data_IF_492679260139
#
_entry.id   IF_492679260139
#
_cell.length_a   1.000
_cell.length_b   1.000
_cell.length_c   1.000
_cell.angle_alpha   90.00
_cell.angle_beta   90.00
_cell.angle_gamma   90.00
#
_symmetry.space_group_name_H-M   'P 1'
#
loop_
_entity.id
_entity.type
_entity.pdbx_description
1 polymer ?
#
# COMPACT_ATOMS: atom_id res chain seq x y z
N UNK A 1 9.30 -21.21 14.96
CA UNK A 1 8.31 -20.88 15.14
C UNK A 1 8.19 -19.76 15.93
N UNK A 2 7.89 -18.64 15.25
CA UNK A 2 6.76 -17.44 16.75
C UNK A 2 6.24 -16.60 15.72
N UNK A 3 5.33 -16.33 15.26
CA UNK A 3 4.31 -15.51 14.64
C UNK A 3 4.44 -14.67 15.80
N UNK A 4 4.63 -13.50 16.07
CA UNK A 4 4.03 -12.35 16.43
C UNK A 4 3.87 -11.15 15.23
N UNK A 5 3.02 -10.90 14.57
CA UNK A 5 2.72 -9.46 14.58
C UNK A 5 1.57 -9.36 13.96
N UNK A 6 0.54 -9.24 14.91
CA UNK A 6 -0.97 -8.81 14.54
C UNK A 6 -0.22 -7.47 15.46
N UNK A 7 0.47 -6.66 14.80
CA UNK A 7 0.62 -5.10 15.57
C UNK A 7 -0.29 -4.78 15.01
N UNK A 8 -1.33 -3.79 15.40
CA UNK A 8 -2.08 -2.38 14.93
C UNK A 8 -0.92 -1.77 15.03
N UNK A 9 -0.77 -1.35 14.15
CA UNK A 9 0.13 0.49 13.94
C UNK A 9 -0.23 1.64 13.98
N UNK A 10 -1.91 2.00 14.51
CA UNK A 10 -1.94 2.15 15.53
C UNK A 10 -3.30 2.21 16.23
N UNK A 11 -3.58 2.60 17.70
CA UNK A 11 -4.79 2.03 18.35
C UNK A 11 -5.48 3.33 18.70
N UNK A 12 -6.62 4.09 18.85
CA UNK A 12 -7.30 5.37 19.14
C UNK A 12 -8.37 5.03 19.90
N UNK A 13 -8.80 6.03 21.01
CA UNK A 13 -9.76 5.84 21.94
C UNK A 13 -10.29 7.10 21.59
N UNK A 14 -11.96 6.99 21.13
CA UNK A 14 -12.80 8.24 20.93
C UNK A 14 -13.92 7.83 21.79
N UNK A 15 -13.65 8.38 23.07
CA UNK A 15 -15.02 8.33 23.87
C UNK A 15 -14.76 7.14 24.59
N UNK A 16 -15.93 6.09 24.37
CA UNK A 16 -15.72 4.73 24.95
C UNK A 16 -15.72 3.48 23.96
N UNK A 17 -15.39 4.49 22.62
CA UNK A 17 -15.06 3.00 21.51
C UNK A 17 -13.32 2.99 21.33
N UNK A 18 -13.40 2.38 21.26
CA UNK A 18 -11.81 1.38 20.94
C UNK A 18 -11.83 0.76 18.98
N UNK A 19 -10.22 2.33 17.98
CA UNK A 19 -10.62 2.20 17.03
C UNK A 19 -8.72 1.58 16.96
N UNK A 20 -8.75 0.45 16.12
CA UNK A 20 -7.83 -0.34 15.49
C UNK A 20 -7.94 -0.04 14.63
N UNK A 21 -6.66 0.83 14.11
CA UNK A 21 -6.21 0.87 12.02
C UNK A 21 -4.58 -0.27 12.45
N UNK A 22 -5.18 -0.99 11.12
CA UNK A 22 -4.46 -1.97 10.43
C UNK A 22 -4.01 -1.21 9.23
N UNK A 23 -2.66 -0.60 9.33
CA UNK A 23 -2.39 -0.89 7.60
C UNK A 23 -2.39 -2.26 6.87
N UNK A 24 -2.91 -2.13 6.25
CA UNK A 24 -3.14 -3.17 5.18
C UNK A 24 -1.85 -3.68 4.85
N UNK A 25 -1.38 -5.43 5.40
CA UNK A 25 0.27 -5.80 4.85
C UNK A 25 -0.26 -5.64 3.25
N UNK A 26 0.83 -5.00 2.81
CA UNK A 26 0.41 -5.01 1.38
C UNK A 26 0.75 -6.47 1.03
N UNK A 27 0.12 -7.40 0.33
CA UNK A 27 0.26 -8.98 -0.27
C UNK A 27 1.09 -8.75 -0.96
N UNK A 28 2.15 -10.08 -1.66
CA UNK A 28 2.93 -9.36 -2.96
C UNK A 28 2.41 -9.47 -4.38
N UNK A 29 1.32 -9.46 -3.98
CA UNK A 29 -0.01 -9.55 -5.16
C UNK A 29 -0.12 -8.19 -5.90
N UNK A 30 -0.51 -7.30 -4.34
CA UNK A 30 -1.02 -6.02 -4.61
C UNK A 30 0.29 -5.12 -5.26
N UNK A 31 1.68 -5.62 -4.31
CA UNK A 31 2.81 -4.49 -4.27
C UNK A 31 3.26 -4.30 -6.16
N UNK A 32 3.10 -5.90 -6.75
CA UNK A 32 3.12 -6.25 -8.03
C UNK A 32 2.18 -5.60 -9.14
N UNK A 33 0.85 -5.45 -8.45
CA UNK A 33 -0.02 -4.69 -9.61
C UNK A 33 0.49 -3.43 -9.46
N UNK A 34 0.64 -2.62 -7.88
CA UNK A 34 1.29 -1.73 -8.15
C UNK A 34 2.48 -0.94 -8.47
N UNK A 35 3.53 -2.11 -8.99
CA UNK A 35 4.42 -1.59 -9.84
C UNK A 35 4.37 -1.52 -11.19
N UNK A 36 3.18 -2.62 -11.27
CA UNK A 36 3.02 -3.06 -13.28
C UNK A 36 2.33 -1.15 -12.86
N UNK A 37 1.27 -0.77 -12.83
CA UNK A 37 0.41 0.46 -13.11
C UNK A 37 1.68 1.82 -12.15
N UNK A 38 2.61 1.33 -12.48
CA UNK A 38 3.62 2.66 -11.70
C UNK A 38 4.62 2.32 -13.38
N UNK A 39 4.75 1.65 -13.76
CA UNK A 39 5.55 1.40 -15.59
C UNK A 39 4.90 1.33 -16.29
N UNK A 40 3.43 1.22 -16.30
CA UNK A 40 2.67 1.86 -17.39
C UNK A 40 2.44 3.39 -17.52
N UNK A 41 2.63 4.38 -16.42
CA UNK A 41 2.67 5.70 -16.19
C UNK A 41 3.94 6.02 -16.32
N UNK A 42 5.33 5.00 -16.40
CA UNK A 42 5.97 5.78 -16.71
C UNK A 42 6.79 6.12 -18.08
N UNK A 43 6.04 4.56 -18.76
CA UNK A 43 6.44 4.57 -20.08
C UNK A 43 5.33 5.42 -21.13
N UNK A 44 4.33 5.82 -20.40
CA UNK A 44 3.01 7.22 -20.79
C UNK A 44 3.77 8.38 -20.83
N UNK A 45 4.85 8.31 -19.94
CA UNK A 45 5.34 9.62 -20.27
C UNK A 45 6.41 9.72 -20.92
N UNK A 46 7.36 8.52 -21.04
CA UNK A 46 7.95 8.69 -21.69
C UNK A 46 7.71 9.07 -23.60
N UNK A 47 6.83 7.97 -23.58
CA UNK A 47 6.18 8.05 -25.08
C UNK A 47 6.23 9.14 -25.17
N UNK A 48 5.04 9.90 -24.88
CA UNK A 48 4.63 11.68 -24.57
C UNK A 48 5.52 12.41 -24.90
N UNK A 49 6.95 12.17 -24.18
CA UNK A 49 7.64 13.14 -24.12
C UNK A 49 9.02 13.28 -25.47
N UNK A 50 8.27 11.93 -25.76
CA UNK A 50 9.09 11.56 -27.18
C UNK A 50 8.24 11.62 -28.64
N UNK A 51 6.95 12.06 -28.47
CA UNK A 51 6.32 13.11 -29.39
C UNK A 51 6.59 14.43 -29.99
N UNK A 52 6.86 15.40 -28.97
CA UNK A 52 7.16 16.46 -29.25
C UNK A 52 8.89 17.02 -29.48
#
# INVERSE_FOLDING_TARGET
MRERETGFDRTYRIGNTTIHIVAAKQTEEEKDRRLSEIIEIIEMIWLKRALW
#
